data_IF_090594334962
#
_entry.id   IF_090594334962
#
_cell.length_a   1.000
_cell.length_b   1.000
_cell.length_c   1.000
_cell.angle_alpha   90.00
_cell.angle_beta   90.00
_cell.angle_gamma   90.00
#
_symmetry.space_group_name_H-M   'P 1'
#
loop_
_entity.id
_entity.type
_entity.pdbx_description
1 polymer ?
#
# COMPACT_ATOMS: atom_id res chain seq x y z
N UNK A 1 4.12 9.87 -1.89
CA UNK A 1 4.74 8.41 -2.40
C UNK A 1 3.99 7.62 -1.16
N UNK A 2 3.54 7.59 0.25
CA UNK A 2 2.44 7.41 1.19
C UNK A 2 0.87 7.17 0.22
N UNK A 3 0.55 8.16 -0.46
CA UNK A 3 -0.98 8.30 -0.89
C UNK A 3 -0.73 6.60 -2.29
N UNK A 4 0.22 6.55 -2.74
CA UNK A 4 0.82 5.95 -3.80
C UNK A 4 0.98 4.32 -3.61
N UNK A 5 1.12 4.05 -2.14
CA UNK A 5 1.63 3.01 -1.82
C UNK A 5 -0.28 2.59 -1.06
N UNK A 6 -0.71 3.42 -1.10
CA UNK A 6 -2.27 3.37 -0.69
C UNK A 6 -3.57 2.91 -2.11
N UNK A 7 -2.82 3.66 -2.95
CA UNK A 7 -3.31 3.63 -3.89
C UNK A 7 -3.22 2.28 -4.99
N UNK A 8 -1.84 1.60 -4.47
CA UNK A 8 -1.50 0.34 -5.30
C UNK A 8 -2.53 -0.92 -4.41
N UNK A 9 -2.01 -0.63 -3.13
CA UNK A 9 -3.02 -1.42 -1.58
C UNK A 9 -4.67 -1.46 -2.04
N UNK A 10 -5.28 -0.38 -2.63
CA UNK A 10 -6.55 -0.33 -3.29
C UNK A 10 -7.06 -0.49 -4.54
N UNK A 11 -5.75 -1.34 -5.42
CA UNK A 11 -5.99 -1.76 -6.66
C UNK A 11 -6.38 -0.58 -7.45
N UNK A 12 -6.10 0.77 -7.44
CA UNK A 12 -6.50 2.07 -8.21
C UNK A 12 -5.46 2.25 -9.08
N UNK A 13 -4.22 1.83 -8.64
CA UNK A 13 -2.98 1.92 -9.25
C UNK A 13 -1.82 1.00 -9.71
N UNK A 14 -1.49 0.51 -11.00
CA UNK A 14 -0.21 -0.47 -10.67
C UNK A 14 1.03 0.34 -10.43
N UNK A 15 1.64 -1.11 -9.97
CA UNK A 15 3.36 -0.51 -9.72
C UNK A 15 3.86 0.62 -10.75
N UNK A 16 4.00 0.02 -12.17
CA UNK A 16 4.23 0.74 -12.91
C UNK A 16 4.50 1.78 -13.18
N UNK A 17 2.70 2.49 -13.42
CA UNK A 17 2.45 3.69 -12.99
C UNK A 17 2.86 4.24 -11.78
N UNK A 18 2.75 4.08 -10.77
CA UNK A 18 3.11 4.44 -9.65
C UNK A 18 4.85 4.95 -9.66
N UNK A 19 6.16 4.14 -10.23
CA UNK A 19 7.15 4.46 -10.56
C UNK A 19 7.26 6.33 -11.13
N UNK A 20 6.26 6.58 -12.23
CA UNK A 20 6.47 8.25 -12.45
C UNK A 20 5.91 8.67 -11.60
N UNK A 21 5.18 8.39 -10.64
CA UNK A 21 4.62 9.05 -9.37
C UNK A 21 5.45 10.01 -8.54
N UNK A 22 5.97 8.72 -7.91
CA UNK A 22 7.05 8.54 -7.14
C UNK A 22 8.29 9.51 -7.68
N UNK A 23 8.48 9.63 -9.19
CA UNK A 23 9.92 10.57 -9.40
C UNK A 23 9.44 12.21 -9.65
N UNK A 24 7.96 12.56 -9.95
CA UNK A 24 7.44 13.46 -9.57
C UNK A 24 7.54 14.16 -8.80
N UNK A 25 7.13 13.18 -7.63
CA UNK A 25 6.43 13.21 -6.01
C UNK A 25 8.00 14.45 -5.53
N UNK A 26 8.98 12.96 -5.99
CA UNK A 26 10.36 13.87 -5.47
C UNK A 26 10.89 15.06 -6.42
N UNK A 27 10.19 15.67 -7.51
CA UNK A 27 10.66 16.63 -7.75
C UNK A 27 9.65 17.82 -6.87
N UNK A 28 8.51 17.33 -6.72
CA UNK A 28 7.82 17.95 -6.06
C UNK A 28 8.03 18.53 -4.63
N UNK A 29 8.95 17.69 -3.81
CA UNK A 29 9.79 18.46 -2.71
C UNK A 29 10.65 19.48 -2.92
N UNK A 30 10.75 19.47 -4.13
CA UNK A 30 11.86 20.41 -4.21
C UNK A 30 11.17 22.04 -4.08
N UNK A 31 9.83 22.53 -4.20
CA UNK A 31 9.23 23.32 -4.53
C UNK A 31 9.04 24.32 -2.96
N UNK A 32 8.92 23.13 -2.13
CA UNK A 32 9.07 23.04 -0.04
C UNK A 32 10.10 24.23 0.08
N UNK A 33 11.02 23.66 -0.69
CA UNK A 33 12.80 24.01 -0.57
C UNK A 33 12.99 25.37 -0.64
N UNK A 34 12.26 25.71 -1.77
CA UNK A 34 12.20 27.09 -2.77
C UNK A 34 11.92 27.64 -2.21
N UNK A 35 10.50 27.59 -1.15
CA UNK A 35 9.35 28.65 -1.03
C UNK A 35 10.18 29.14 0.25
N UNK A 36 11.33 28.01 1.57
CA UNK A 36 11.73 28.04 2.36
C UNK A 36 12.76 28.91 2.20
N UNK A 37 13.80 28.76 1.21
CA UNK A 37 14.71 29.47 0.40
C UNK A 37 14.69 31.34 0.61
N UNK A 38 13.13 31.53 -0.15
CA UNK A 38 13.12 33.10 -0.04
C UNK A 38 12.76 33.55 0.86
N UNK A 39 12.75 33.65 2.57
CA UNK A 39 12.54 34.55 3.47
C UNK A 39 11.52 34.53 4.03
N UNK A 40 10.52 33.97 3.82
CA UNK A 40 9.43 34.22 3.82
C UNK A 40 8.91 33.46 5.22
N UNK A 41 9.78 33.50 5.99
CA UNK A 41 9.68 33.77 7.54
C UNK A 41 9.58 34.44 8.02
N UNK A 42 9.73 35.85 7.23
CA UNK A 42 9.53 37.25 7.47
C UNK A 42 7.85 37.63 7.68
N UNK A 43 7.62 36.96 6.96
CA UNK A 43 6.03 36.94 6.60
C UNK A 43 4.90 35.57 7.66
N UNK A 44 6.08 34.84 7.98
CA UNK A 44 5.52 33.77 8.31
C UNK A 44 3.97 34.48 9.65
N UNK A 45 3.81 35.32 10.23
CA UNK A 45 3.17 35.71 11.09
C UNK A 45 1.74 36.21 10.72
N UNK A 46 2.13 36.83 9.24
CA UNK A 46 1.23 38.07 8.51
C UNK A 46 0.27 36.70 7.77
N UNK A 47 0.57 35.17 7.60
CA UNK A 47 0.34 34.22 6.87
C UNK A 47 -1.06 33.46 8.00
N UNK A 48 -0.38 33.68 9.06
CA UNK A 48 -1.27 32.89 9.86
C UNK A 48 -2.11 34.34 10.48
N UNK A 49 -1.94 34.98 10.67
CA UNK A 49 -3.17 36.34 11.03
C UNK A 49 -4.17 36.27 9.76
N UNK A 50 -4.11 36.12 8.20
CA UNK A 50 -4.58 35.99 7.26
C UNK A 50 -5.00 34.71 6.98
N UNK A 51 -4.33 33.58 7.46
CA UNK A 51 -4.93 32.62 7.56
C UNK A 51 -6.53 32.01 8.66
N UNK A 52 -6.01 32.47 9.38
CA UNK A 52 -6.71 32.21 10.70
C UNK A 52 -8.04 33.47 10.69
N UNK A 53 -7.73 34.78 10.09
CA UNK A 53 -9.36 35.30 9.94
C UNK A 53 -9.98 34.70 8.57
N UNK A 54 -9.28 34.62 7.61
CA UNK A 54 -9.83 33.49 6.16
C UNK A 54 -10.53 31.84 6.95
N UNK A 55 -10.28 31.50 8.15
CA UNK A 55 -10.69 30.16 8.94
C UNK A 55 -11.76 30.56 9.73
N UNK A 56 -11.80 31.64 10.31
CA UNK A 56 -13.01 31.61 11.56
C UNK A 56 -13.53 32.87 10.69
N UNK A 57 -13.40 33.91 9.98
CA UNK A 57 -14.27 34.76 9.69
C UNK A 57 -15.23 34.75 8.18
N UNK A 58 -14.57 33.53 7.54
CA UNK A 58 -14.91 33.06 6.03
C UNK A 58 -16.24 32.92 6.36
N UNK A 59 -17.37 32.99 5.55
CA UNK A 59 -18.79 32.08 5.60
C UNK A 59 -19.12 31.18 4.38
N UNK A 60 -17.84 31.43 3.00
CA UNK A 60 -17.77 29.90 2.31
C UNK A 60 -17.12 29.35 2.79
N UNK A 61 -16.96 28.14 2.50
CA UNK A 61 -16.78 26.92 2.90
C UNK A 61 -15.03 26.76 2.16
N UNK A 62 -15.20 26.82 0.88
CA UNK A 62 -14.15 27.03 0.63
C UNK A 62 -12.85 28.14 0.43
N UNK A 63 -13.33 29.40 1.20
CA UNK A 63 -12.59 30.04 1.50
C UNK A 63 -12.14 29.50 2.83
N UNK A 64 -13.13 29.30 3.57
CA UNK A 64 -12.29 29.27 5.17
C UNK A 64 -11.40 27.32 4.78
N UNK A 65 -11.73 26.82 3.82
CA UNK A 65 -10.48 25.52 3.69
C UNK A 65 -9.25 26.14 3.30
N UNK A 66 -9.20 27.24 2.24
CA UNK A 66 -8.04 27.83 1.60
C UNK A 66 -7.20 28.60 2.95
N UNK A 67 -7.99 29.07 4.32
CA UNK A 67 -7.51 29.85 5.23
C UNK A 67 -7.17 28.66 5.70
N UNK A 68 -7.26 27.47 6.07
CA UNK A 68 -7.04 26.75 7.32
C UNK A 68 -5.34 26.24 6.96
N UNK A 69 -5.47 25.87 5.23
CA UNK A 69 -4.24 25.58 4.43
C UNK A 69 -3.08 27.01 4.71
N UNK A 70 -3.61 27.97 4.20
CA UNK A 70 -2.80 29.37 4.78
C UNK A 70 -2.17 29.57 6.18
N UNK A 71 -3.22 29.31 7.03
CA UNK A 71 -2.69 29.03 8.55
C UNK A 71 -1.58 28.40 8.78
N UNK A 72 -1.97 26.90 8.24
CA UNK A 72 -0.91 25.92 8.10
C UNK A 72 0.52 25.59 7.90
N UNK A 73 0.59 26.69 7.12
CA UNK A 73 1.42 27.27 6.03
C UNK A 73 2.35 27.75 6.53
N UNK A 74 1.58 28.90 7.15
CA UNK A 74 2.20 30.19 8.14
C UNK A 74 2.73 29.53 9.50
N UNK A 75 2.13 28.68 9.77
CA UNK A 75 2.64 27.94 11.08
C UNK A 75 3.84 27.41 10.95
N UNK A 76 3.93 26.42 9.84
CA UNK A 76 5.16 25.78 9.57
C UNK A 76 6.48 27.02 9.35
N UNK A 77 6.00 27.89 8.98
CA UNK A 77 6.95 28.84 8.67
C UNK A 77 7.56 29.59 9.95
N UNK A 78 6.64 29.90 10.87
CA UNK A 78 6.76 30.45 12.02
C UNK A 78 7.88 29.07 13.04
N UNK A 79 7.13 28.23 12.54
CA UNK A 79 7.95 27.20 13.23
C UNK A 79 9.09 26.90 13.03
N UNK A 80 9.57 27.37 11.96
CA UNK A 80 10.91 27.36 11.39
C UNK A 80 11.90 28.86 11.67
N UNK A 81 11.30 29.62 11.95
CA UNK A 81 11.69 30.97 12.44
C UNK A 81 12.27 30.78 13.44
N UNK A 82 11.79 29.99 14.59
CA UNK A 82 11.71 29.77 16.23
C UNK A 82 12.46 29.18 16.13
N UNK A 83 13.16 27.55 15.44
CA UNK A 83 14.18 26.81 15.07
C UNK A 83 15.35 27.28 14.63
N UNK A 84 15.14 28.66 13.85
CA UNK A 84 16.54 28.99 13.72
C UNK A 84 16.72 30.16 14.33
N UNK A 85 16.17 30.68 15.47
CA UNK A 85 16.69 31.35 16.02
C UNK A 85 17.01 30.24 17.98
N UNK A 86 16.64 29.30 18.06
CA UNK A 86 17.08 28.05 18.71
C UNK A 86 18.26 27.63 18.25
N UNK A 87 18.86 27.69 16.83
CA UNK A 87 20.11 27.37 16.47
C UNK A 87 20.79 28.31 16.83
N UNK A 88 21.15 29.53 17.12
CA UNK A 88 21.78 30.79 17.15
C UNK A 88 23.06 30.35 18.21
N UNK A 89 22.42 29.47 19.61
CA UNK A 89 23.94 29.89 20.56
C UNK A 89 24.64 28.59 20.00
N UNK A 90 24.06 27.30 18.95
CA UNK A 90 25.10 26.23 18.57
C UNK A 90 26.45 26.83 17.73
N UNK A 91 26.10 28.32 17.49
CA UNK A 91 27.77 28.73 16.46
C UNK A 91 28.42 28.93 16.97
N UNK A 92 28.54 29.36 18.17
CA UNK A 92 29.40 29.50 19.61
C UNK A 92 29.66 27.92 20.15
N UNK A 93 29.12 27.02 20.22
CA UNK A 93 29.34 25.45 20.73
C UNK A 93 30.30 24.70 19.93
N UNK A 94 31.69 24.42 20.79
CA UNK A 94 32.47 23.73 20.00
C UNK A 94 32.14 22.32 19.54
N UNK A 95 31.40 21.53 20.46
CA UNK A 95 31.19 20.40 20.00
C UNK A 95 30.83 19.95 19.14
N UNK A 96 29.49 21.22 18.74
CA UNK A 96 28.69 21.07 17.74
C UNK A 96 29.80 21.73 16.29
N UNK A 97 30.38 22.35 16.49
CA UNK A 97 31.22 22.81 15.22
C UNK A 97 31.97 21.97 15.23
N UNK A 98 32.56 21.40 15.87
CA UNK A 98 33.36 19.83 15.72
C UNK A 98 32.61 18.60 14.59
N UNK A 99 31.40 18.46 15.33
CA UNK A 99 30.78 17.72 14.65
C UNK A 99 30.30 17.98 13.16
N UNK A 100 30.25 19.25 12.91
CA UNK A 100 30.11 19.81 11.71
C UNK A 100 30.66 19.93 10.44
N UNK A 101 32.25 19.86 10.79
CA UNK A 101 33.12 20.03 10.91
C UNK A 101 33.18 18.92 10.12
N UNK A 102 33.60 17.49 10.77
CA UNK A 102 33.18 16.12 10.13
C UNK A 102 32.01 16.12 8.75
N UNK A 103 31.03 17.10 9.43
CA UNK A 103 30.25 16.70 7.91
C UNK A 103 30.58 17.51 6.78
N UNK A 104 32.00 18.21 7.07
CA UNK A 104 32.74 18.47 5.36
C UNK A 104 32.74 17.22 4.68
N UNK A 105 32.95 15.98 5.08
CA UNK A 105 32.92 14.77 4.40
C UNK A 105 31.18 14.05 3.63
N UNK A 106 31.24 14.25 2.53
CA UNK A 106 29.87 13.78 2.02
C UNK A 106 29.03 12.69 2.48
N UNK A 107 29.71 11.94 2.84
CA UNK A 107 29.41 10.19 3.55
C UNK A 107 29.38 10.53 4.85
N UNK A 108 29.12 11.28 5.68
CA UNK A 108 28.46 12.13 6.97
C UNK A 108 27.47 12.87 7.25
N UNK A 109 27.35 13.65 6.02
CA UNK A 109 26.87 14.51 5.84
C UNK A 109 25.26 14.02 5.35
N UNK A 110 25.55 13.03 4.54
CA UNK A 110 24.40 11.94 3.69
C UNK A 110 23.52 11.44 4.45
N UNK A 111 24.66 10.52 5.72
CA UNK A 111 24.07 9.47 6.80
C UNK A 111 23.09 10.12 7.44
N UNK A 112 23.66 11.46 8.04
CA UNK A 112 23.15 12.48 9.16
C UNK A 112 21.61 12.58 8.31
N UNK A 113 21.66 13.59 7.81
CA UNK A 113 20.59 13.74 6.61
C UNK A 113 19.61 12.93 6.65
N UNK A 114 20.20 11.42 6.26
CA UNK A 114 19.12 10.42 6.11
C UNK A 114 18.58 9.71 7.16
N UNK A 115 19.39 9.40 8.26
CA UNK A 115 19.10 9.74 9.96
C UNK A 115 17.78 10.55 10.12
N UNK A 116 18.19 11.66 10.31
CA UNK A 116 17.59 12.89 10.44
C UNK A 116 16.27 12.55 10.15
N UNK A 117 15.64 12.58 8.50
CA UNK A 117 14.73 12.67 7.89
C UNK A 117 14.01 11.09 8.46
N UNK A 118 14.59 9.83 8.56
CA UNK A 118 13.95 9.14 8.55
C UNK A 118 13.39 9.06 9.69
N UNK A 119 13.84 9.58 10.93
CA UNK A 119 13.08 9.86 12.39
C UNK A 119 11.99 10.95 12.20
N UNK A 120 12.02 12.16 11.66
CA UNK A 120 11.51 13.34 11.57
C UNK A 120 10.32 12.93 10.35
N UNK A 121 10.65 12.23 9.76
CA UNK A 121 9.61 11.08 8.66
C UNK A 121 9.19 12.61 7.65
N UNK A 122 10.16 13.51 7.33
CA UNK A 122 9.20 14.75 6.86
C UNK A 122 10.80 15.54 5.84
N UNK A 123 10.92 15.26 4.92
CA UNK A 123 12.29 15.64 4.41
C UNK A 123 11.97 17.13 3.70
N UNK A 124 11.01 17.63 3.92
CA UNK A 124 10.51 19.21 3.87
C UNK A 124 10.92 19.69 4.92
N UNK A 125 10.48 19.31 6.30
CA UNK A 125 11.08 19.60 7.63
C UNK A 125 12.55 19.26 7.65
N UNK A 126 13.24 18.71 7.54
CA UNK A 126 14.91 18.41 6.99
C UNK A 126 15.54 19.49 6.44
N UNK A 127 14.82 19.73 4.99
CA UNK A 127 15.77 20.50 4.35
C UNK A 127 15.45 22.18 5.09
N UNK A 128 14.54 22.36 5.84
CA UNK A 128 14.01 23.47 6.13
C UNK A 128 15.11 23.86 7.46
N UNK A 129 15.38 23.09 8.11
CA UNK A 129 16.42 22.90 9.32
C UNK A 129 18.02 22.97 8.49
N UNK A 130 18.03 22.20 7.48
CA UNK A 130 19.57 22.73 6.41
C UNK A 130 19.82 24.35 6.14
N UNK A 131 18.26 24.37 5.49
CA UNK A 131 18.28 25.94 4.52
C UNK A 131 18.29 27.54 6.09
N UNK A 132 17.67 26.78 6.82
CA UNK A 132 17.96 27.95 7.85
C UNK A 132 18.95 27.86 8.68
N UNK A 133 20.33 27.07 9.14
CA UNK A 133 20.96 26.70 9.58
C UNK A 133 21.99 27.37 8.50
N UNK A 134 22.07 27.05 7.49
CA UNK A 134 22.49 28.09 6.08
C UNK A 134 22.46 29.53 5.66
N UNK A 135 21.04 30.03 6.29
CA UNK A 135 20.64 31.58 6.41
C UNK A 135 21.85 31.79 7.49
N UNK A 136 21.98 30.98 8.70
CA UNK A 136 22.75 31.26 9.74
C UNK A 136 24.12 31.26 10.16
N UNK A 137 24.66 30.60 8.69
CA UNK A 137 25.94 31.03 8.50
C UNK A 137 26.80 29.20 9.27
N UNK A 138 26.00 28.91 9.86
CA UNK A 138 26.02 27.69 10.69
C UNK A 138 26.95 26.06 9.30
N UNK A 139 25.83 26.20 8.38
CA UNK A 139 25.70 24.99 7.71
C UNK A 139 26.10 25.84 5.98
N UNK A 140 27.48 25.30 5.54
CA UNK A 140 28.22 25.51 4.53
C UNK A 140 27.46 25.04 3.10
N UNK A 141 27.58 25.08 2.16
CA UNK A 141 27.34 24.99 0.78
C UNK A 141 27.10 23.21 0.15
N UNK A 142 28.33 22.61 0.42
CA UNK A 142 29.05 21.43 0.26
C UNK A 142 28.22 20.72 1.45
N UNK A 143 28.56 21.03 2.91
CA UNK A 143 27.70 20.20 3.77
C UNK A 143 26.00 20.53 3.24
N UNK A 144 25.43 21.45 3.45
CA UNK A 144 23.90 21.59 2.93
C UNK A 144 23.56 20.84 1.60
N UNK A 145 24.35 20.33 0.52
CA UNK A 145 23.84 19.18 -0.64
C UNK A 145 24.07 18.48 -0.03
N UNK A 146 25.24 17.80 1.22
CA UNK A 146 24.94 16.74 1.22
C UNK A 146 24.06 15.65 2.42
N UNK A 147 23.44 16.41 3.13
CA UNK A 147 22.71 16.83 3.75
C UNK A 147 20.98 16.19 2.90
N UNK A 148 20.39 17.45 2.10
CA UNK A 148 20.21 17.20 1.10
C UNK A 148 19.49 15.99 0.66
N UNK A 149 21.03 15.43 0.14
CA UNK A 149 20.75 13.81 -0.36
C UNK A 149 20.83 13.18 0.29
N UNK A 150 20.96 13.15 1.65
CA UNK A 150 20.71 12.39 2.85
C UNK A 150 19.36 12.25 3.36
N UNK A 151 18.48 13.80 3.07
CA UNK A 151 16.89 13.60 3.46
C UNK A 151 16.51 13.26 2.07
N UNK A 152 16.93 12.74 0.97
CA UNK A 152 16.17 11.95 -0.14
C UNK A 152 15.94 10.76 0.24
N UNK A 153 17.34 10.36 0.90
CA UNK A 153 17.45 8.92 1.33
C UNK A 153 16.46 8.11 1.91
N UNK A 154 16.71 9.42 3.16
CA UNK A 154 15.48 9.13 4.38
C UNK A 154 14.41 8.76 4.11
N UNK A 155 13.68 9.62 3.56
CA UNK A 155 11.88 10.24 2.91
C UNK A 155 11.49 8.46 2.60
N UNK A 156 12.53 7.93 2.21
CA UNK A 156 11.99 6.73 1.44
C UNK A 156 11.43 5.80 3.25
N UNK A 157 12.13 5.86 4.74
CA UNK A 157 11.26 5.30 5.00
C UNK A 157 10.03 5.18 5.82
N UNK A 158 9.38 6.39 5.07
CA UNK A 158 8.09 6.85 5.09
C UNK A 158 7.25 5.76 4.32
N UNK A 159 7.79 5.75 3.19
CA UNK A 159 7.26 4.47 2.07
C UNK A 159 7.26 3.09 2.75
N UNK A 160 8.06 2.63 3.20
CA UNK A 160 8.56 1.11 3.65
C UNK A 160 7.82 1.10 4.81
N UNK A 161 7.34 2.36 5.58
CA UNK A 161 6.76 1.93 7.30
C UNK A 161 5.41 1.86 6.43
N UNK A 162 4.67 2.77 5.22
CA UNK A 162 3.27 2.03 4.84
C UNK A 162 3.08 1.36 4.36
N UNK A 163 4.11 0.26 3.79
CA UNK A 163 4.00 -0.56 2.87
C UNK A 163 4.22 -2.28 3.98
N UNK A 164 4.49 -1.89 5.01
CA UNK A 164 4.29 -3.14 5.82
C UNK A 164 2.65 -3.35 6.75
N UNK A 165 2.35 -4.96 6.01
CA UNK A 165 1.53 -5.28 5.92
C UNK A 165 0.53 -5.38 4.92
N UNK A 166 0.99 -4.59 3.73
CA UNK A 166 0.28 -4.05 2.57
C UNK A 166 0.89 -5.51 1.23
N UNK A 167 0.26 -5.55 0.07
CA UNK A 167 0.37 -6.76 -0.60
C UNK A 167 1.80 -6.38 -0.99
N UNK A 168 2.60 -7.24 -1.86
CA UNK A 168 3.73 -7.19 -2.71
C UNK A 168 4.08 -6.13 -3.57
N UNK A 169 3.06 -5.46 -4.42
CA UNK A 169 2.88 -4.40 -4.99
C UNK A 169 3.45 -3.33 -4.78
N UNK A 170 2.78 -2.90 -3.16
CA UNK A 170 2.54 -1.78 -2.27
C UNK A 170 4.52 -1.83 -2.08
N UNK A 171 4.49 -3.21 -1.06
CA UNK A 171 6.32 -3.21 -1.14
C UNK A 171 7.07 -3.06 -2.55
N UNK A 172 6.80 -3.56 -3.42
CA UNK A 172 7.43 -3.14 -4.59
C UNK A 172 7.88 -1.28 -4.83
N UNK A 173 6.69 -1.04 -4.92
CA UNK A 173 6.64 0.43 -5.27
C UNK A 173 7.08 1.33 -4.04
N UNK A 174 7.76 0.80 -3.00
CA UNK A 174 8.16 1.11 -1.66
C UNK A 174 9.80 0.77 -2.40
N UNK A 175 10.33 -0.24 -2.36
CA UNK A 175 11.13 -0.53 -2.95
C UNK A 175 11.98 0.02 -4.22
N UNK A 176 11.82 0.93 -5.06
CA UNK A 176 11.38 1.66 -6.26
C UNK A 176 11.95 2.97 -5.47
N UNK A 177 10.97 3.05 -4.61
CA UNK A 177 11.53 4.73 -4.27
C UNK A 177 12.86 4.95 -2.83
N UNK A 178 13.10 3.60 -2.80
CA UNK A 178 14.40 3.82 -1.36
C UNK A 178 15.60 3.25 -3.08
N UNK A 179 15.64 2.37 -3.88
CA UNK A 179 16.10 2.40 -4.84
C UNK A 179 16.47 3.26 -5.80
N UNK A 180 15.88 4.21 -5.99
CA UNK A 180 15.88 5.56 -7.25
C UNK A 180 16.40 6.35 -6.10
N UNK A 181 15.97 6.41 -5.49
CA UNK A 181 16.90 7.65 -4.22
C UNK A 181 18.41 7.09 -3.96
N UNK A 182 18.54 6.02 -3.31
CA UNK A 182 19.80 5.62 -3.57
C UNK A 182 20.71 5.80 -4.08
N UNK A 183 20.43 5.19 -5.61
CA UNK A 183 20.88 5.10 -6.78
C UNK A 183 21.34 6.58 -7.25
N UNK A 184 20.48 7.63 -6.93
CA UNK A 184 20.57 8.83 -7.03
C UNK A 184 21.74 9.12 -6.40
N UNK A 185 21.52 9.38 -5.35
CA UNK A 185 22.24 9.68 -4.34
C UNK A 185 23.86 9.38 -4.93
N UNK A 186 24.35 8.31 -5.07
CA UNK A 186 25.56 7.10 -4.95
C UNK A 186 26.16 8.07 -6.55
N UNK A 187 24.87 8.13 -7.61
CA UNK A 187 25.57 8.39 -8.84
C UNK A 187 26.38 10.09 -8.25
N UNK A 188 25.15 11.34 -7.58
CA UNK A 188 25.55 12.54 -7.67
C UNK A 188 26.60 12.47 -6.57
N UNK A 189 27.08 11.79 -5.77
CA UNK A 189 27.92 11.46 -4.74
C UNK A 189 29.60 12.33 -5.40
N UNK A 190 29.77 11.62 -6.32
CA UNK A 190 31.50 12.61 -7.08
C UNK A 190 31.12 13.46 -7.10
N UNK A 191 29.90 14.01 -8.08
CA UNK A 191 29.82 14.93 -8.80
C UNK A 191 29.64 16.53 -7.88
N UNK A 192 29.40 15.93 -6.24
CA UNK A 192 28.34 17.69 -5.62
C UNK A 192 28.94 18.68 -5.54
N UNK A 193 30.69 18.65 -5.55
CA UNK A 193 31.90 19.88 -5.60
C UNK A 193 31.47 20.61 -6.86
N UNK A 194 30.97 19.91 -8.29
CA UNK A 194 30.62 19.96 -9.63
C UNK A 194 29.40 20.76 -9.23
N UNK A 195 28.52 20.29 -8.56
CA UNK A 195 26.77 20.86 -8.41
C UNK A 195 26.98 21.93 -7.94
N UNK A 196 27.58 21.99 -6.52
CA UNK A 196 28.14 23.25 -5.63
C UNK A 196 28.46 24.64 -6.90
N UNK A 197 29.42 24.45 -7.41
CA UNK A 197 30.15 25.07 -8.13
C UNK A 197 28.84 25.62 -8.98
N UNK A 198 28.55 24.35 -10.01
CA UNK A 198 27.37 25.15 -11.17
C UNK A 198 26.18 25.87 -10.52
N UNK A 199 25.61 25.48 -9.41
CA UNK A 199 24.61 26.48 -8.20
C UNK A 199 25.29 27.71 -7.68
N UNK A 200 26.42 27.80 -7.79
CA UNK A 200 26.56 29.34 -7.21
C UNK A 200 26.82 29.73 -8.71
N UNK A 201 26.99 29.45 -9.55
CA UNK A 201 27.42 30.40 -11.07
C UNK A 201 25.76 30.29 -11.19
N UNK A 202 25.29 30.16 -11.54
CA UNK A 202 23.34 29.75 -11.90
C UNK A 202 22.47 30.84 -10.79
N UNK A 203 23.38 31.37 -9.33
CA UNK A 203 22.41 31.44 -8.23
C UNK A 203 22.61 33.40 -8.06
N UNK A 204 23.80 33.71 -9.55
CA UNK A 204 24.01 35.11 -9.70
C UNK A 204 23.97 35.98 -8.37
N UNK A 205 25.08 35.27 -7.24
CA UNK A 205 25.07 36.10 -6.32
C UNK A 205 23.94 35.82 -4.53
N UNK A 206 23.03 34.71 -5.01
CA UNK A 206 22.41 34.47 -3.93
C UNK A 206 23.25 33.86 -2.61
N UNK A 207 21.98 33.80 -1.61
CA UNK A 207 23.12 33.51 -0.39
C UNK A 207 22.84 31.78 -0.26
N UNK A 208 23.26 31.80 0.39
CA UNK A 208 24.08 29.68 0.59
C UNK A 208 22.44 29.11 0.59
N UNK A 209 21.54 29.37 1.35
CA UNK A 209 20.27 28.76 1.59
C UNK A 209 19.60 28.74 0.22
N UNK A 210 19.65 30.00 -0.37
CA UNK A 210 19.07 30.00 -2.19
C UNK A 210 19.74 28.49 -2.93
N UNK A 211 21.06 28.67 -2.35
CA UNK A 211 21.84 27.90 -3.65
C UNK A 211 22.11 26.65 -3.09
N UNK A 212 21.80 26.31 -1.76
CA UNK A 212 20.91 24.88 -1.28
C UNK A 212 19.84 24.70 -1.90
N UNK A 213 19.06 25.57 -2.02
CA UNK A 213 17.41 24.80 -2.71
C UNK A 213 17.78 24.93 -3.91
N UNK A 214 18.73 25.78 -4.85
CA UNK A 214 18.86 25.12 -6.12
C UNK A 214 19.52 24.01 -6.32
N UNK A 215 20.52 23.61 -5.28
CA UNK A 215 21.35 22.20 -5.97
C UNK A 215 20.20 21.22 -5.49
N UNK A 216 19.01 21.22 -4.62
CA UNK A 216 17.91 20.23 -4.19
C UNK A 216 17.66 20.03 -5.68
N UNK A 217 17.02 21.36 -6.33
CA UNK A 217 15.98 20.91 -7.77
C UNK A 217 16.55 20.67 -8.67
N UNK A 218 18.11 21.12 -8.82
CA UNK A 218 18.82 20.67 -10.22
C UNK A 218 19.07 19.21 -9.73
N UNK A 219 19.68 18.85 -8.68
CA UNK A 219 19.68 17.03 -8.36
C UNK A 219 17.96 16.71 -8.54
N UNK A 220 17.17 16.72 -8.10
CA UNK A 220 15.81 15.77 -8.39
C UNK A 220 15.53 16.22 -9.52
N UNK A 221 15.75 17.38 -10.68
CA UNK A 221 15.46 17.30 -11.97
C UNK A 221 16.41 16.02 -12.57
N UNK A 222 17.47 16.65 -12.56
CA UNK A 222 18.85 15.44 -13.15
C UNK A 222 18.39 14.46 -12.99
N UNK A 223 18.01 14.18 -11.94
CA UNK A 223 18.18 12.74 -11.31
C UNK A 223 16.74 11.89 -12.23
N UNK A 224 15.58 12.96 -12.18
CA UNK A 224 14.76 12.09 -12.85
C UNK A 224 15.13 12.00 -14.31
N UNK A 225 15.15 13.19 -15.07
CA UNK A 225 15.68 12.70 -16.46
C UNK A 225 16.79 11.84 -16.55
N UNK A 226 17.69 11.83 -15.69
CA UNK A 226 18.50 10.40 -15.93
C UNK A 226 17.45 9.01 -16.11
N UNK A 227 17.16 9.11 -15.14
CA UNK A 227 16.52 7.59 -14.24
C UNK A 227 15.15 7.19 -15.16
N UNK A 228 14.48 8.15 -15.59
CA UNK A 228 13.25 7.68 -16.41
C UNK A 228 13.56 6.71 -17.84
N UNK A 229 14.24 7.22 -18.05
CA UNK A 229 15.09 5.97 -19.36
C UNK A 229 14.87 4.65 -19.05
N UNK A 230 15.38 4.58 -17.58
CA UNK A 230 15.43 3.30 -17.07
C UNK A 230 14.36 2.42 -16.43
N UNK A 231 13.34 3.43 -16.12
CA UNK A 231 12.37 2.54 -15.61
C UNK A 231 11.87 1.37 -15.75
N UNK A 232 11.97 0.91 -17.05
CA UNK A 232 12.19 -1.13 -17.14
C UNK A 232 12.76 -1.75 -16.14
N UNK A 233 14.20 -1.00 -16.17
CA UNK A 233 15.32 -1.78 -15.09
C UNK A 233 15.31 -1.40 -13.93
N UNK A 234 14.43 -0.40 -13.34
CA UNK A 234 13.95 -0.34 -12.00
C UNK A 234 12.84 -1.09 -11.86
N UNK A 235 11.98 -1.52 -12.49
CA UNK A 235 10.51 -2.50 -12.31
C UNK A 235 11.40 -3.50 -11.95
N UNK A 236 12.36 -4.42 -13.15
CA UNK A 236 12.65 -5.86 -12.91
C UNK A 236 13.97 -5.70 -11.23
N UNK A 237 14.51 -4.79 -11.52
CA UNK A 237 15.21 -4.84 -10.42
C UNK A 237 14.43 -4.99 -9.33
N UNK A 238 13.66 -4.26 -8.60
CA UNK A 238 12.31 -4.41 -7.64
C UNK A 238 11.89 -5.62 -7.83
N UNK A 239 11.34 -6.22 -8.46
CA UNK A 239 10.85 -7.60 -9.17
C UNK A 239 11.93 -9.00 -8.53
N UNK A 240 13.43 -8.84 -8.68
CA UNK A 240 14.25 -9.36 -8.22
C UNK A 240 14.45 -8.76 -6.91
N UNK A 241 14.54 -7.85 -5.90
CA UNK A 241 14.60 -7.70 -4.87
C UNK A 241 13.45 -7.71 -4.01
N UNK A 242 12.47 -7.78 -4.03
CA UNK A 242 10.54 -8.10 -3.44
C UNK A 242 10.12 -9.51 -4.62
N UNK A 243 10.92 -10.11 -4.95
CA UNK A 243 10.82 -11.18 -5.76
C UNK A 243 9.28 -11.68 -5.22
N UNK A 244 8.16 -12.52 -6.15
CA UNK A 244 7.14 -12.63 -5.38
C UNK A 244 7.22 -14.05 -4.05
N UNK A 245 6.60 -14.03 -3.36
CA UNK A 245 6.67 -15.30 -1.94
C UNK A 245 6.84 -16.28 -3.03
N UNK A 246 8.17 -17.23 -3.24
CA UNK A 246 7.87 -18.66 -3.47
C UNK A 246 7.04 -19.28 -3.01
N UNK A 247 5.82 -19.69 -3.67
CA UNK A 247 4.89 -20.32 -2.78
C UNK A 247 5.29 -21.56 -1.69
N UNK A 248 5.42 -21.35 -0.55
CA UNK A 248 6.73 -22.02 0.15
C UNK A 248 6.42 -23.68 -0.27
N UNK A 249 7.68 -24.12 -0.72
CA UNK A 249 7.62 -25.22 -0.83
C UNK A 249 7.43 -26.71 0.10
N UNK A 250 5.87 -26.23 1.10
CA UNK A 250 5.53 -26.92 1.77
C UNK A 250 4.27 -27.15 1.31
N UNK A 251 4.24 -28.38 0.49
CA UNK A 251 2.58 -28.77 0.18
C UNK A 251 1.98 -27.68 -0.98
N UNK A 252 3.23 -27.55 -1.84
CA UNK A 252 2.42 -26.66 -3.37
C UNK A 252 1.04 -27.66 -3.81
N UNK A 253 0.03 -27.27 -3.81
CA UNK A 253 -1.38 -27.63 -4.22
C UNK A 253 -1.26 -27.67 -5.77
N UNK A 254 -0.77 -28.81 -6.19
CA UNK A 254 -0.43 -28.50 -7.52
C UNK A 254 -1.63 -29.15 -8.43
N UNK A 255 -2.29 -28.42 -9.74
CA UNK A 255 -2.83 -28.99 -10.32
C UNK A 255 -2.54 -30.15 -10.87
N UNK A 256 -3.79 -30.84 -10.83
CA UNK A 256 -3.31 -32.68 -10.77
C UNK A 256 -4.25 -33.14 -11.87
N UNK A 257 -4.96 -32.04 -12.72
CA UNK A 257 -6.54 -33.08 -13.85
C UNK A 257 -5.56 -32.35 -15.46
N UNK A 258 -5.17 -30.79 -14.78
CA UNK A 258 -4.68 -29.82 -15.72
C UNK A 258 -3.61 -30.06 -16.46
N UNK A 259 -3.92 -30.33 -17.78
CA UNK A 259 -2.72 -31.23 -19.09
C UNK A 259 -2.46 -30.35 -20.20
N UNK A 260 -1.34 -29.71 -20.67
CA UNK A 260 -0.90 -28.80 -21.48
C UNK A 260 -1.23 -29.24 -22.82
N UNK A 261 -1.30 -30.92 -23.38
CA UNK A 261 -0.75 -31.92 -23.77
C UNK A 261 -2.58 -31.95 -24.94
N UNK A 262 -3.68 -31.60 -23.70
CA UNK A 262 -4.51 -31.62 -24.34
C UNK A 262 -5.60 -30.09 -24.64
N UNK A 263 -4.40 -29.35 -24.94
CA UNK A 263 -4.84 -28.00 -24.84
C UNK A 263 -5.51 -28.12 -27.04
N UNK A 264 -4.74 -29.41 -27.68
CA UNK A 264 -5.32 -29.68 -28.85
C UNK A 264 -7.03 -30.36 -29.33
N UNK A 265 -7.29 -30.79 -28.01
CA UNK A 265 -8.50 -31.20 -28.27
C UNK A 265 -9.81 -30.15 -26.57
N UNK A 266 -10.19 -29.09 -26.56
CA UNK A 266 -10.93 -28.15 -26.25
C UNK A 266 -12.22 -28.93 -24.96
N UNK A 267 -12.49 -29.35 -25.76
CA UNK A 267 -13.76 -30.36 -25.43
C UNK A 267 -13.04 -31.33 -23.79
N UNK A 268 -12.17 -31.85 -24.08
CA UNK A 268 -11.10 -33.06 -23.31
C UNK A 268 -10.67 -31.97 -22.09
N UNK A 269 -10.56 -30.65 -22.81
CA UNK A 269 -9.29 -30.06 -21.85
C UNK A 269 -10.49 -28.76 -20.95
N UNK A 270 -11.65 -28.38 -21.10
CA UNK A 270 -12.85 -28.37 -20.56
C UNK A 270 -13.31 -29.30 -19.35
N UNK A 271 -13.17 -30.57 -19.75
CA UNK A 271 -13.14 -31.25 -18.97
C UNK A 271 -12.19 -31.33 -17.43
N UNK A 272 -10.97 -31.17 -17.84
CA UNK A 272 -9.79 -31.16 -16.91
C UNK A 272 -9.65 -30.07 -16.09
N UNK A 273 -10.37 -28.94 -16.54
CA UNK A 273 -10.21 -27.61 -15.95
C UNK A 273 -11.83 -27.81 -15.40
N UNK A 274 -12.81 -28.44 -15.35
CA UNK A 274 -13.74 -29.12 -14.44
C UNK A 274 -13.63 -29.78 -13.18
N UNK A 275 -12.27 -30.98 -13.84
CA UNK A 275 -12.21 -31.87 -12.46
C UNK A 275 -11.22 -30.98 -11.44
N UNK A 276 -10.47 -29.87 -11.83
CA UNK A 276 -9.99 -29.48 -11.07
C UNK A 276 -10.15 -28.20 -10.37
N UNK A 277 -11.37 -27.55 -10.69
CA UNK A 277 -12.73 -26.78 -10.08
C UNK A 277 -13.30 -27.25 -9.17
N UNK A 278 -13.67 -28.58 -9.14
CA UNK A 278 -14.32 -29.71 -8.22
C UNK A 278 -13.41 -29.84 -6.61
N UNK A 279 -11.86 -29.78 -7.13
CA UNK A 279 -10.98 -29.87 -5.84
C UNK A 279 -10.83 -28.21 -5.53
N UNK A 280 -11.01 -27.32 -6.11
CA UNK A 280 -10.51 -26.10 -5.56
C UNK A 280 -11.67 -25.76 -4.95
N UNK A 281 -12.95 -26.06 -5.26
CA UNK A 281 -14.28 -25.93 -4.41
C UNK A 281 -14.36 -27.05 -3.28
N UNK A 282 -13.97 -28.17 -3.41
CA UNK A 282 -13.39 -28.64 -2.17
C UNK A 282 -12.50 -28.40 -1.37
N UNK A 283 -11.69 -27.66 -1.42
CA UNK A 283 -11.03 -26.89 -0.90
C UNK A 283 -11.35 -25.70 0.05
N UNK A 284 -12.12 -24.85 -0.85
CA UNK A 284 -13.07 -23.43 -0.46
C UNK A 284 -14.54 -24.24 0.94
N UNK A 285 -14.87 -25.64 0.44
CA UNK A 285 -15.85 -26.47 1.32
C UNK A 285 -15.31 -26.63 2.46
N UNK A 286 -14.18 -26.98 2.65
CA UNK A 286 -13.38 -27.17 4.24
C UNK A 286 -13.00 -26.00 4.94
N UNK A 287 -13.06 -24.35 4.05
CA UNK A 287 -12.56 -23.28 4.55
C UNK A 287 -14.39 -22.69 5.28
N UNK A 288 -15.03 -23.03 4.44
CA UNK A 288 -16.49 -22.66 5.14
C UNK A 288 -16.69 -23.20 5.95
N UNK A 289 -16.90 -24.55 6.31
CA UNK A 289 -16.96 -25.70 7.81
C UNK A 289 -16.44 -25.32 8.75
N UNK A 290 -14.82 -24.94 8.17
CA UNK A 290 -13.84 -24.35 9.75
C UNK A 290 -13.92 -23.48 9.97
N UNK A 291 -14.84 -22.13 8.77
CA UNK A 291 -14.47 -20.75 9.53
C UNK A 291 -15.37 -20.47 10.85
N UNK A 292 -16.85 -21.13 10.37
CA UNK A 292 -18.09 -20.92 11.73
C UNK A 292 -17.10 -21.34 13.20
N UNK A 293 -16.65 -22.38 14.00
CA UNK A 293 -16.44 -22.75 14.98
C UNK A 293 -15.22 -22.09 15.34
N UNK A 294 -13.68 -21.61 14.00
CA UNK A 294 -13.13 -20.70 14.82
C UNK A 294 -13.39 -19.48 15.23
N UNK A 295 -14.12 -18.89 14.21
CA UNK A 295 -14.56 -17.71 14.61
C UNK A 295 -15.66 -17.50 15.62
N UNK A 296 -15.84 -18.30 16.48
CA UNK A 296 -17.38 -18.60 17.07
C UNK A 296 -16.93 -18.68 18.60
N UNK A 297 -15.91 -19.90 18.38
CA UNK A 297 -15.51 -20.42 19.93
C UNK A 297 -13.82 -20.58 19.89
N UNK A 298 -13.42 -20.60 18.94
CA UNK A 298 -12.16 -21.30 18.46
C UNK A 298 -10.90 -20.09 19.29
N UNK A 299 -9.48 -20.22 18.57
CA UNK A 299 -8.49 -19.62 19.29
C UNK A 299 -7.94 -19.31 18.05
N UNK A 300 -6.80 -18.16 18.19
CA UNK A 300 -6.13 -17.62 16.99
C UNK A 300 -5.74 -18.74 16.38
N UNK A 301 -4.88 -19.87 16.52
CA UNK A 301 -4.33 -20.58 16.11
C UNK A 301 -5.81 -21.47 14.96
N UNK A 302 -6.53 -21.72 15.71
CA UNK A 302 -7.80 -22.26 14.26
C UNK A 302 -7.93 -21.08 13.43
N UNK A 303 -7.79 -20.23 14.00
CA UNK A 303 -8.78 -18.70 12.61
C UNK A 303 -6.87 -19.01 11.50
N UNK A 304 -6.22 -18.92 11.89
CA UNK A 304 -4.28 -19.49 11.17
C UNK A 304 -4.45 -20.35 10.72
N UNK A 305 -5.17 -21.58 11.19
CA UNK A 305 -5.64 -22.74 10.57
C UNK A 305 -6.22 -22.55 8.57
N UNK A 306 -7.40 -21.41 9.40
CA UNK A 306 -8.40 -21.60 8.05
C UNK A 306 -7.56 -20.58 7.14
N UNK A 307 -7.06 -19.39 7.12
CA UNK A 307 -6.02 -18.63 6.65
C UNK A 307 -5.26 -19.20 5.76
N UNK A 308 -4.40 -20.20 6.46
CA UNK A 308 -3.03 -20.79 5.56
C UNK A 308 -4.27 -21.74 4.61
N UNK A 309 -5.38 -21.87 4.79
CA UNK A 309 -6.47 -23.03 3.27
C UNK A 309 -6.13 -21.86 2.39
N UNK A 310 -6.29 -20.57 2.16
CA UNK A 310 -6.35 -20.05 1.12
C UNK A 310 -5.42 -20.04 0.11
N UNK A 311 -4.04 -19.96 0.91
CA UNK A 311 -3.01 -19.96 -0.40
C UNK A 311 -3.06 -21.32 -1.31
N UNK A 312 -3.94 -22.66 -0.71
CA UNK A 312 -4.08 -22.79 -1.67
C UNK A 312 -5.07 -23.22 -2.61
N UNK A 313 -6.31 -22.29 -2.54
CA UNK A 313 -7.50 -21.61 -3.43
C UNK A 313 -6.74 -20.60 -4.04
N UNK A 314 -5.79 -19.60 -4.39
CA UNK A 314 -5.33 -18.94 -4.63
C UNK A 314 -4.04 -19.70 -5.93
N UNK A 315 -2.92 -20.53 -5.31
CA UNK A 315 -2.58 -21.64 -6.24
C UNK A 315 -3.36 -22.03 -7.21
N UNK A 316 -4.35 -22.95 -6.92
CA UNK A 316 -5.04 -23.62 -7.74
C UNK A 316 -5.99 -22.65 -8.61
N UNK A 317 -6.27 -21.22 -8.00
CA UNK A 317 -7.53 -20.42 -8.93
C UNK A 317 -6.40 -19.91 -10.39
N UNK A 318 -4.73 -19.63 -9.61
CA UNK A 318 -4.28 -19.20 -10.86
C UNK A 318 -3.75 -20.21 -11.96
N UNK A 319 -3.45 -21.52 -11.47
CA UNK A 319 -2.94 -22.60 -12.06
C UNK A 319 -4.37 -23.11 -13.18
N UNK A 320 -5.91 -22.54 -13.01
CA UNK A 320 -6.89 -22.83 -14.00
C UNK A 320 -7.25 -21.94 -14.73
N UNK A 321 -7.04 -20.40 -13.85
CA UNK A 321 -7.35 -18.90 -14.86
C UNK A 321 -6.00 -19.09 -16.44
N UNK A 322 -4.86 -19.68 -15.85
CA UNK A 322 -3.79 -19.78 -16.48
C UNK A 322 -4.06 -20.88 -17.74
N UNK A 323 -4.68 -21.66 -17.23
CA UNK A 323 -5.01 -22.93 -18.11
C UNK A 323 -6.06 -22.54 -19.23
N UNK A 324 -7.18 -22.12 -18.54
CA UNK A 324 -8.85 -21.87 -19.41
C UNK A 324 -8.00 -20.61 -20.45
N UNK A 325 -6.90 -19.38 -19.95
CA UNK A 325 -6.53 -18.63 -20.70
C UNK A 325 -5.53 -19.56 -22.37
N UNK A 326 -4.98 -20.53 -22.03
CA UNK A 326 -4.58 -21.04 -22.99
C UNK A 326 -5.82 -21.87 -23.88
N UNK A 327 -6.74 -22.27 -23.52
CA UNK A 327 -7.68 -22.94 -24.26
C UNK A 327 -8.55 -21.79 -24.86
N UNK A 328 -8.35 -20.44 -24.30
CA UNK A 328 -9.35 -19.46 -25.25
C UNK A 328 -7.89 -18.69 -26.43
N UNK A 329 -7.07 -19.34 -26.55
CA UNK A 329 -6.21 -18.92 -28.12
C UNK A 329 -6.70 -20.43 -29.23
N UNK A 330 -7.31 -21.44 -28.33
CA UNK A 330 -7.89 -22.13 -29.40
C UNK A 330 -8.88 -21.58 -30.15
N UNK A 331 -9.64 -22.54 -31.25
CA UNK A 331 -10.60 -22.33 -32.14
C UNK A 331 -12.06 -23.14 -30.94
N UNK A 332 -12.80 -22.70 -30.36
CA UNK A 332 -13.65 -22.83 -29.67
C UNK A 332 -14.76 -23.02 -30.36
N UNK A 333 -15.85 -23.91 -30.25
CA UNK A 333 -16.99 -24.08 -30.76
C UNK A 333 -18.19 -23.17 -30.42
N UNK A 334 -19.25 -22.72 -30.65
CA UNK A 334 -20.19 -21.84 -29.63
C UNK A 334 -20.65 -22.56 -28.37
N UNK A 335 -20.82 -23.66 -28.23
CA UNK A 335 -21.03 -24.81 -26.58
C UNK A 335 -19.68 -24.70 -26.23
N UNK A 336 -18.93 -24.90 -26.63
CA UNK A 336 -17.28 -24.61 -25.58
C UNK A 336 -17.13 -23.21 -25.25
N UNK A 337 -17.47 -22.00 -25.92
CA UNK A 337 -17.02 -20.60 -25.36
C UNK A 337 -18.00 -20.64 -24.46
N UNK A 338 -19.75 -20.91 -24.37
CA UNK A 338 -20.11 -20.63 -23.36
C UNK A 338 -19.92 -21.66 -22.14
N UNK A 339 -19.49 -22.75 -22.44
CA UNK A 339 -19.14 -23.64 -20.92
C UNK A 339 -17.55 -22.94 -20.11
N UNK A 340 -16.57 -22.62 -21.57
CA UNK A 340 -15.39 -21.81 -20.71
C UNK A 340 -15.60 -20.68 -20.17
N UNK A 341 -16.75 -19.81 -20.30
CA UNK A 341 -17.17 -18.55 -19.82
C UNK A 341 -17.46 -18.60 -18.52
N UNK A 342 -18.41 -20.35 -18.55
CA UNK A 342 -19.12 -20.18 -17.07
C UNK A 342 -17.97 -20.67 -16.23
N UNK A 343 -16.51 -22.02 -16.76
CA UNK A 343 -15.79 -22.50 -15.82
C UNK A 343 -15.15 -21.30 -15.05
N UNK A 344 -14.58 -20.41 -15.97
CA UNK A 344 -14.26 -18.67 -15.93
C UNK A 344 -14.64 -18.18 -14.46
N UNK A 345 -16.35 -17.79 -14.55
CA UNK A 345 -16.97 -17.51 -13.54
C UNK A 345 -16.86 -18.13 -12.37
N UNK A 346 -16.86 -19.77 -12.49
CA UNK A 346 -17.23 -20.39 -11.37
C UNK A 346 -16.03 -20.32 -10.80
N UNK A 347 -14.60 -20.55 -11.32
CA UNK A 347 -13.01 -20.33 -10.35
C UNK A 347 -12.98 -18.96 -9.85
N UNK A 348 -13.54 -17.76 -10.37
CA UNK A 348 -13.60 -16.76 -9.74
C UNK A 348 -14.50 -16.73 -8.71
N UNK A 349 -15.39 -16.97 -8.84
CA UNK A 349 -16.52 -16.87 -7.71
C UNK A 349 -15.92 -18.27 -6.37
N UNK A 350 -15.46 -18.97 -6.99
CA UNK A 350 -14.61 -20.18 -5.62
C UNK A 350 -13.64 -19.28 -5.11
N UNK A 351 -12.60 -18.47 -5.54
CA UNK A 351 -11.62 -17.63 -5.00
C UNK A 351 -12.19 -16.70 -4.01
N UNK A 352 -13.35 -15.80 -4.93
CA UNK A 352 -13.85 -14.79 -4.01
C UNK A 352 -14.60 -15.06 -2.93
N UNK A 353 -14.99 -16.30 -2.61
CA UNK A 353 -15.36 -16.90 -1.57
C UNK A 353 -14.44 -17.13 -0.37
N UNK A 354 -13.28 -17.11 -0.57
CA UNK A 354 -12.00 -17.93 -0.11
C UNK A 354 -11.22 -16.59 0.32
N UNK A 355 -11.13 -15.49 -0.24
CA UNK A 355 -11.55 -14.35 0.23
C UNK A 355 -12.16 -13.10 0.99
N UNK A 356 -13.06 -13.51 1.37
CA UNK A 356 -14.36 -13.26 2.25
C UNK A 356 -14.38 -13.82 3.24
N UNK A 357 -13.70 -15.12 3.29
CA UNK A 357 -13.05 -16.20 4.43
C UNK A 357 -11.83 -15.63 5.21
N UNK A 358 -11.06 -15.61 4.77
CA UNK A 358 -9.52 -14.76 5.35
C UNK A 358 -9.83 -13.63 5.14
N UNK A 359 -10.07 -11.95 4.34
CA UNK A 359 -9.92 -11.27 4.82
C UNK A 359 -11.12 -10.63 5.73
N UNK A 360 -12.34 -11.23 5.63
CA UNK A 360 -13.76 -10.39 6.82
C UNK A 360 -13.75 -11.36 7.76
N UNK A 361 -14.21 -13.00 7.36
CA UNK A 361 -14.50 -13.89 8.46
C UNK A 361 -13.45 -14.46 9.76
N UNK A 362 -12.16 -14.65 9.36
CA UNK A 362 -11.22 -14.91 9.95
C UNK A 362 -11.03 -13.31 11.26
N UNK A 363 -10.46 -12.05 9.94
CA UNK A 363 -10.45 -10.79 10.90
C UNK A 363 -11.62 -10.38 11.81
N UNK A 364 -12.67 -10.73 11.83
CA UNK A 364 -13.78 -11.04 12.47
C UNK A 364 -14.01 -12.26 13.71
N UNK A 365 -13.11 -12.92 14.00
CA UNK A 365 -12.82 -13.64 14.79
C UNK A 365 -11.67 -13.35 15.25
N UNK A 366 -10.96 -12.95 14.99
CA UNK A 366 -9.55 -12.46 15.48
C UNK A 366 -10.07 -11.13 16.38
N UNK A 367 -10.74 -9.98 16.17
CA UNK A 367 -11.43 -9.40 16.77
C UNK A 367 -12.63 -9.47 18.28
N UNK A 368 -13.06 -10.32 18.09
CA UNK A 368 -13.83 -11.76 18.63
C UNK A 368 -13.11 -11.90 19.55
N UNK A 369 -11.74 -12.43 19.63
CA UNK A 369 -10.21 -12.87 20.49
C UNK A 369 -10.07 -11.33 21.01
N UNK A 370 -9.81 -10.51 20.87
CA UNK A 370 -9.13 -9.46 20.84
C UNK A 370 -9.80 -8.51 22.24
N UNK A 371 -11.52 -8.36 21.99
CA UNK A 371 -12.30 -7.99 22.72
C UNK A 371 -12.86 -8.69 23.86
N UNK A 372 -12.22 -10.08 23.85
CA UNK A 372 -13.05 -11.14 24.56
C UNK A 372 -14.59 -11.31 24.30
N UNK A 373 -15.21 -11.62 23.44
CA UNK A 373 -15.70 -11.10 23.16
C UNK A 373 -17.23 -12.78 23.15
N UNK A 374 -18.16 -13.20 23.71
CA UNK A 374 -18.54 -14.00 24.23
C UNK A 374 -19.97 -14.30 23.26
N UNK A 375 -20.29 -15.53 22.70
CA UNK A 375 -21.41 -15.25 21.68
C UNK A 375 -22.77 -16.16 22.38
N UNK A 376 -23.58 -15.27 22.48
CA UNK A 376 -24.93 -15.60 23.37
C UNK A 376 -25.50 -16.60 22.73
N UNK A 377 -25.92 -18.19 23.78
CA UNK A 377 -26.13 -19.20 22.83
C UNK A 377 -27.77 -19.56 21.53
N UNK A 378 -28.67 -18.13 21.57
CA UNK A 378 -29.69 -17.97 20.95
C UNK A 378 -29.01 -17.20 19.67
N UNK A 379 -27.83 -16.90 19.89
CA UNK A 379 -27.53 -15.72 18.18
C UNK A 379 -26.69 -17.09 18.17
N UNK A 380 -25.81 -17.94 18.56
CA UNK A 380 -25.20 -19.13 17.71
C UNK A 380 -26.38 -20.10 16.93
N UNK A 381 -27.09 -20.48 17.52
CA UNK A 381 -27.94 -20.79 16.78
C UNK A 381 -28.73 -20.51 15.50
N UNK A 382 -28.82 -19.53 15.60
CA UNK A 382 -29.37 -18.42 14.22
C UNK A 382 -28.41 -18.45 13.44
N UNK A 383 -26.53 -18.14 13.64
CA UNK A 383 -25.45 -18.26 12.77
C UNK A 383 -25.42 -20.10 12.33
N UNK A 384 -25.72 -20.93 13.29
CA UNK A 384 -25.65 -22.27 12.58
C UNK A 384 -26.35 -22.81 11.71
N UNK A 385 -27.56 -22.24 12.08
CA UNK A 385 -28.62 -22.81 10.83
C UNK A 385 -28.01 -21.73 9.91
N UNK A 386 -28.39 -20.60 10.03
CA UNK A 386 -27.85 -19.76 8.78
C UNK A 386 -26.92 -20.32 7.44
N UNK A 387 -25.70 -20.57 8.16
CA UNK A 387 -24.25 -21.27 7.65
C UNK A 387 -24.58 -22.54 6.95
N UNK A 388 -25.27 -23.32 7.94
CA UNK A 388 -25.55 -24.50 7.31
C UNK A 388 -26.27 -25.10 6.16
N UNK A 389 -27.53 -23.70 6.15
CA UNK A 389 -28.14 -23.32 5.06
C UNK A 389 -26.90 -23.08 3.57
N UNK A 390 -26.60 -22.07 4.13
CA UNK A 390 -25.23 -21.83 2.89
C UNK A 390 -24.13 -22.73 2.20
N UNK A 391 -23.87 -24.02 3.30
CA UNK A 391 -22.72 -24.55 3.09
C UNK A 391 -23.67 -25.87 2.07
N UNK A 392 -25.00 -25.94 2.11
CA UNK A 392 -25.89 -26.86 1.44
C UNK A 392 -25.91 -26.25 -0.03
N UNK A 393 -26.47 -25.23 0.36
CA UNK A 393 -26.80 -23.91 -0.72
C UNK A 393 -25.34 -23.89 -1.81
N UNK A 394 -24.12 -23.94 -1.12
CA UNK A 394 -22.83 -23.70 -1.85
C UNK A 394 -22.28 -25.40 -2.52
N UNK A 395 -22.66 -26.32 -1.45
CA UNK A 395 -22.42 -28.09 -2.33
C UNK A 395 -23.21 -28.40 -3.16
N UNK A 396 -24.44 -27.47 -3.87
CA UNK A 396 -25.30 -28.10 -4.78
C UNK A 396 -25.02 -27.19 -6.03
N UNK A 397 -24.99 -25.83 -5.86
CA UNK A 397 -23.59 -24.90 -6.39
C UNK A 397 -22.66 -25.87 -7.15
N UNK A 398 -21.91 -26.35 -6.52
CA UNK A 398 -20.44 -27.22 -6.75
C UNK A 398 -20.67 -28.33 -7.71
N UNK A 399 -21.81 -28.99 -7.05
CA UNK A 399 -22.57 -30.05 -7.81
C UNK A 399 -22.65 -29.36 -9.19
N UNK A 400 -23.52 -28.71 -9.60
CA UNK A 400 -24.21 -28.10 -10.76
C UNK A 400 -23.30 -27.95 -11.82
N UNK A 401 -22.47 -26.91 -11.24
CA UNK A 401 -20.71 -26.89 -12.10
C UNK A 401 -20.28 -27.78 -12.45
N UNK A 402 -20.20 -28.18 -11.41
CA UNK A 402 -18.51 -29.92 -11.62
C UNK A 402 -19.14 -31.06 -12.26
N UNK A 403 -20.41 -31.09 -12.30
CA UNK A 403 -21.05 -32.63 -12.27
C UNK A 403 -22.31 -32.55 -13.51
N UNK A 404 -22.38 -30.84 -13.91
CA UNK A 404 -23.05 -30.80 -15.19
C UNK A 404 -24.72 -31.02 -14.46
N UNK A 405 -25.52 -31.27 -13.42
CA UNK A 405 -25.94 -31.49 -12.61
C UNK A 405 -27.31 -30.69 -12.35
N UNK A 406 -28.45 -30.47 -13.42
CA UNK A 406 -29.28 -29.67 -13.42
C UNK A 406 -30.34 -29.85 -12.65
N UNK A 407 -30.54 -30.96 -11.73
CA UNK A 407 -31.14 -30.70 -10.27
C UNK A 407 -30.75 -30.18 -9.21
N UNK A 408 -29.37 -30.50 -9.12
CA UNK A 408 -28.39 -29.22 -8.54
C UNK A 408 -28.78 -28.11 -8.71
N UNK A 409 -28.54 -27.25 -9.51
CA UNK A 409 -28.89 -25.85 -10.55
C UNK A 409 -30.16 -25.60 -10.17
N UNK A 410 -31.49 -26.73 -10.04
CA UNK A 410 -32.48 -26.24 -9.37
C UNK A 410 -33.09 -25.97 -8.23
N UNK A 411 -32.49 -26.66 -7.20
CA UNK A 411 -32.26 -26.83 -5.89
C UNK A 411 -31.55 -25.46 -5.30
N UNK A 412 -29.98 -24.90 -5.81
CA UNK A 412 -30.00 -24.14 -5.21
C UNK A 412 -30.48 -22.75 -5.70
N UNK A 413 -31.06 -23.20 -6.74
CA UNK A 413 -31.87 -21.50 -7.48
C UNK A 413 -33.09 -20.93 -6.84
N UNK A 414 -33.80 -22.73 -6.11
CA UNK A 414 -34.53 -22.24 -5.41
C UNK A 414 -34.24 -21.60 -3.83
N UNK A 415 -33.03 -22.17 -2.66
CA UNK A 415 -32.37 -22.24 -1.97
C UNK A 415 -32.23 -20.49 -1.79
N UNK A 416 -32.13 -20.13 -2.92
CA UNK A 416 -31.62 -18.06 -2.39
C UNK A 416 -32.74 -17.70 -1.88
N UNK A 417 -33.99 -17.68 -2.27
CA UNK A 417 -35.33 -17.21 -1.01
C UNK A 417 -35.35 -17.35 0.14
N UNK A 418 -34.18 -18.71 0.60
CA UNK A 418 -34.65 -19.06 1.75
C UNK A 418 -33.38 -18.47 2.25
N UNK A 419 -32.03 -18.71 1.70
CA UNK A 419 -30.88 -18.02 2.24
C UNK A 419 -31.61 -16.45 2.43
N UNK A 420 -32.03 -15.40 1.54
CA UNK A 420 -32.04 -14.10 1.81
C UNK A 420 -33.20 -14.11 3.28
N UNK A 421 -34.13 -14.85 2.84
CA UNK A 421 -35.24 -14.90 4.31
C UNK A 421 -34.46 -14.98 5.74
N UNK A 422 -33.32 -16.14 5.89
CA UNK A 422 -32.83 -16.65 7.05
C UNK A 422 -32.09 -15.33 7.35
N UNK A 423 -31.55 -14.54 6.23
CA UNK A 423 -30.62 -13.22 6.74
C UNK A 423 -30.98 -12.23 7.20
N UNK A 424 -32.61 -12.16 6.64
CA UNK A 424 -33.15 -10.78 7.07
C UNK A 424 -33.86 -10.84 9.08
N UNK A 425 -33.74 -12.67 9.29
CA UNK A 425 -34.30 -13.08 10.31
C UNK A 425 -33.12 -12.97 11.21
N UNK A 426 -31.86 -12.96 10.74
CA UNK A 426 -30.73 -12.87 11.19
C UNK A 426 -30.27 -11.17 11.67
N UNK A 427 -30.79 -10.41 10.77
CA UNK A 427 -31.06 -9.02 10.79
C UNK A 427 -31.85 -9.02 11.84
N UNK A 428 -33.03 -9.03 12.11
CA UNK A 428 -34.31 -9.21 12.72
C UNK A 428 -33.45 -8.94 14.26
N UNK A 429 -33.17 -10.56 14.82
CA UNK A 429 -31.86 -11.27 15.89
C UNK A 429 -31.49 -10.21 16.20
N UNK A 430 -30.55 -9.38 15.62
CA UNK A 430 -29.23 -8.69 15.61
C UNK A 430 -30.07 -7.66 16.17
N UNK A 431 -31.13 -6.83 15.91
CA UNK A 431 -31.87 -5.67 16.14
C UNK A 431 -32.55 -5.74 17.52
N UNK A 432 -33.12 -7.13 17.46
CA UNK A 432 -34.01 -7.04 18.98
C UNK A 432 -32.53 -7.41 20.06
N UNK A 433 -31.74 -7.98 19.72
CA UNK A 433 -30.42 -7.83 20.92
C UNK A 433 -30.01 -6.75 21.09
N UNK A 434 -29.66 -5.80 20.41
CA UNK A 434 -29.67 -4.39 20.83
C UNK A 434 -30.40 -3.72 22.02
N UNK A 435 -31.60 -4.35 21.97
CA UNK A 435 -32.34 -3.79 22.92
C UNK A 435 -32.78 -4.39 24.08
N UNK A 436 -32.16 -5.60 24.18
CA UNK A 436 -32.48 -6.80 25.55
C UNK A 436 -31.67 -6.08 26.90
N UNK A 437 -32.60 -6.46 27.53
CA UNK A 437 -31.84 -5.96 29.19
C UNK A 437 -30.63 -7.04 29.51
N UNK A 438 -29.94 -8.06 28.81
CA UNK A 438 -28.89 -8.59 29.02
C UNK A 438 -27.59 -8.54 29.09
N UNK A 439 -26.99 -8.82 30.20
CA UNK A 439 -24.99 -8.92 30.55
C UNK A 439 -23.99 -9.02 29.25
N UNK A 440 -23.49 -8.61 28.73
CA UNK A 440 -23.07 -8.80 27.91
C UNK A 440 -22.76 -8.97 26.61
N UNK A 441 -23.11 -8.17 25.92
CA UNK A 441 -23.44 -7.38 24.80
C UNK A 441 -23.10 -7.85 23.67
#
# INVERSE_FOLDING_TARGET
TVLVVGFISAGLMSMAQSIGVIMGANIGTTVTAQIIAFKVTEYALLLVAVGFALTFLAKREIVRRQGAGLLGLGLVFFGMAVMGDAMVPLQNHEPFLDWMSRMARPEYGILAGALFTALVQSSSATTGVVITGAQAGIITLPAGIALIFGANIGTCVTALLAAIGRPREALRASAVHVVFNIAGVLLWLPFIDYLATAVTRISLGADTARQIANAHTLFNIGNTLVFIWFVPLFARLVEWLVPDRPLAEEDLVRARYLDVELLQAPSLALDRARLEILRMGDRVREMITGILPAMTAGEAEDLDAVEAMDDAVDALHGQIITYLGKISQTSLTEGQTQEFVNLMEAVNDLENIGDIIETNLVTLGRHRIEEGVQISAPTLEVIERFHTTVLRSFDYALQAVTQENEEAAREVRKMKQVVNQMAEEAALHKAQRLVAPEPNR
#
